data_IF_999208268483
#
_entry.id   IF_999208268483
#
_cell.length_a   1.000
_cell.length_b   1.000
_cell.length_c   1.000
_cell.angle_alpha   90.00
_cell.angle_beta   90.00
_cell.angle_gamma   90.00
#
_symmetry.space_group_name_H-M   'P 1'
#
loop_
_entity.id
_entity.type
_entity.pdbx_description
1 polymer ?
#
# COMPACT_ATOMS: atom_id res chain seq x y z
N UNK A 1 12.91 -26.14 15.89
CA UNK A 1 14.03 -25.94 14.91
C UNK A 1 15.16 -24.14 14.84
N UNK A 2 16.00 -24.57 14.82
CA UNK A 2 16.53 -23.38 14.43
C UNK A 2 16.33 -22.27 13.41
N UNK A 3 16.71 -21.12 13.91
CA UNK A 3 16.45 -19.87 12.74
C UNK A 3 17.97 -20.04 12.14
N UNK A 4 17.99 -19.77 10.61
CA UNK A 4 19.79 -19.65 9.78
C UNK A 4 19.34 -18.50 8.98
N UNK A 5 20.27 -17.76 8.63
CA UNK A 5 20.08 -16.67 7.52
C UNK A 5 20.88 -17.46 6.29
N UNK A 6 19.78 -17.23 5.38
CA UNK A 6 20.59 -17.46 3.50
C UNK A 6 20.08 -15.94 2.55
N UNK A 7 20.30 -15.29 2.98
CA UNK A 7 19.90 -13.76 2.95
C UNK A 7 19.12 -13.70 1.60
N UNK A 8 19.01 -12.37 1.12
CA UNK A 8 18.30 -11.98 -0.15
C UNK A 8 18.27 -12.62 -0.87
N UNK A 9 17.23 -13.11 -1.57
CA UNK A 9 16.79 -14.05 -2.70
C UNK A 9 16.99 -12.90 -4.30
N UNK A 10 17.87 -13.28 -5.30
CA UNK A 10 17.78 -12.47 -6.23
C UNK A 10 16.53 -11.69 -6.85
N UNK A 11 16.38 -10.72 -6.94
CA UNK A 11 14.57 -9.92 -7.11
C UNK A 11 13.83 -9.36 -5.93
N UNK A 12 14.38 -9.62 -4.71
CA UNK A 12 14.16 -9.46 -3.64
C UNK A 12 13.72 -8.13 -3.06
N UNK A 13 12.89 -7.14 -2.88
CA UNK A 13 13.30 -5.90 -2.52
C UNK A 13 12.86 -6.12 -0.64
N UNK A 14 13.32 -4.76 -0.05
CA UNK A 14 13.47 -4.98 1.08
C UNK A 14 12.15 -4.20 2.04
N UNK A 15 11.88 -3.56 1.04
CA UNK A 15 10.08 -2.87 1.57
C UNK A 15 9.50 -2.90 0.15
N UNK A 16 8.34 -3.05 0.05
CA UNK A 16 7.29 -2.71 -0.96
C UNK A 16 6.46 -1.37 -0.99
N UNK A 17 6.01 -0.98 -2.09
CA UNK A 17 5.60 0.18 -2.46
C UNK A 17 4.20 0.00 -2.86
N UNK A 18 2.48 0.92 -1.76
CA UNK A 18 1.40 1.07 -2.57
C UNK A 18 1.42 1.41 -3.87
N UNK A 19 2.11 2.48 -3.58
CA UNK A 19 1.81 3.47 -5.41
C UNK A 19 3.04 4.51 -5.37
N UNK A 20 3.51 5.17 -6.11
CA UNK A 20 4.77 5.54 -6.60
C UNK A 20 4.45 7.27 -6.17
N UNK A 21 5.36 8.17 -5.92
CA UNK A 21 5.62 9.76 -5.34
C UNK A 21 4.67 10.62 -6.40
N UNK A 22 4.89 10.04 -7.69
CA UNK A 22 3.88 10.52 -9.32
C UNK A 22 2.63 9.82 -9.15
N UNK A 23 2.23 8.55 -9.11
CA UNK A 23 1.09 8.52 -8.20
C UNK A 23 0.17 9.20 -6.89
N UNK A 24 1.06 9.43 -6.43
CA UNK A 24 0.61 9.98 -5.14
C UNK A 24 -0.35 11.26 -5.67
N UNK A 25 0.30 12.17 -6.78
CA UNK A 25 0.13 13.56 -7.34
C UNK A 25 -1.28 13.73 -7.75
N UNK A 26 -2.02 12.02 -7.84
CA UNK A 26 -3.18 12.20 -8.78
C UNK A 26 -4.20 10.82 -8.18
N UNK A 27 -3.33 10.59 -6.64
CA UNK A 27 -4.23 9.54 -5.99
C UNK A 27 -5.41 10.74 -4.35
N UNK A 28 -6.49 9.85 -4.78
CA UNK A 28 -7.41 10.10 -3.80
C UNK A 28 -7.47 9.36 -2.41
N UNK A 29 -7.94 10.01 -1.32
CA UNK A 29 -7.76 8.88 0.07
C UNK A 29 -9.21 9.21 0.57
N UNK A 30 -9.90 7.90 0.85
CA UNK A 30 -10.90 7.76 2.15
C UNK A 30 -10.62 6.85 3.35
N UNK A 31 -11.31 6.55 4.21
CA UNK A 31 -10.85 5.83 5.48
C UNK A 31 -10.06 4.53 5.69
N UNK A 32 -10.11 3.63 4.55
CA UNK A 32 -9.68 2.43 4.21
C UNK A 32 -9.27 1.98 2.80
N UNK A 33 -8.98 3.14 1.86
CA UNK A 33 -8.50 3.19 0.55
C UNK A 33 -7.92 4.35 -0.24
N UNK A 34 -6.84 4.18 -1.36
CA UNK A 34 -6.71 5.32 -2.17
C UNK A 34 -7.13 4.94 -3.62
N UNK A 35 -7.38 5.59 -4.35
CA UNK A 35 -7.58 5.89 -5.78
C UNK A 35 -6.80 6.58 -6.83
N UNK A 36 -6.38 5.74 -7.16
CA UNK A 36 -5.17 6.37 -8.35
C UNK A 36 -5.64 6.89 -9.81
N UNK A 37 -6.19 8.00 -9.95
CA UNK A 37 -6.46 8.76 -11.40
C UNK A 37 -5.76 8.38 -12.15
N UNK A 38 -6.70 8.20 -13.48
CA UNK A 38 -5.43 7.59 -14.52
C UNK A 38 -4.55 8.90 -14.80
N UNK A 39 -3.53 9.05 -15.35
CA UNK A 39 -2.79 10.36 -15.83
C UNK A 39 -3.13 11.17 -16.60
N UNK A 40 -4.26 10.66 -18.01
CA UNK A 40 -4.83 11.46 -19.06
C UNK A 40 -5.91 11.51 -18.47
N UNK A 41 -6.73 12.12 -17.60
CA UNK A 41 -8.61 12.30 -17.46
C UNK A 41 -8.88 12.84 -18.59
N UNK A 42 -8.29 13.99 -18.91
CA UNK A 42 -9.21 15.00 -20.07
C UNK A 42 -8.88 14.52 -21.47
N UNK A 43 -8.44 13.82 -21.62
CA UNK A 43 -8.07 12.89 -22.74
C UNK A 43 -8.99 11.60 -23.27
N UNK A 44 -9.70 10.69 -22.38
CA UNK A 44 -10.39 9.77 -22.25
C UNK A 44 -11.46 9.61 -21.43
N UNK A 45 -12.20 11.61 -21.43
CA UNK A 45 -13.67 12.09 -21.03
C UNK A 45 -13.97 11.05 -19.93
N UNK A 46 -12.92 10.79 -19.27
CA UNK A 46 -13.31 9.89 -17.92
C UNK A 46 -13.69 10.67 -16.95
N UNK A 47 -15.48 10.92 -16.57
CA UNK A 47 -16.60 11.35 -15.50
C UNK A 47 -16.03 10.31 -14.49
N UNK A 48 -15.32 10.96 -13.82
CA UNK A 48 -15.10 10.58 -11.84
C UNK A 48 -16.32 10.88 -10.75
N UNK A 49 -16.86 9.92 -10.03
CA UNK A 49 -17.58 10.36 -8.81
C UNK A 49 -16.83 10.46 -7.42
N UNK A 50 -16.23 11.20 -7.53
CA UNK A 50 -15.47 10.65 -6.07
C UNK A 50 -14.38 12.21 -5.48
N UNK A 51 -15.74 13.41 -6.05
CA UNK A 51 -15.95 14.77 -5.30
C UNK A 51 -15.75 14.56 -4.12
N UNK A 52 -16.75 13.39 -3.03
CA UNK A 52 -16.12 13.38 -1.60
C UNK A 52 -14.96 12.92 -1.65
N UNK A 53 -13.98 12.35 -1.95
CA UNK A 53 -12.98 12.13 -1.64
C UNK A 53 -11.79 13.21 -1.52
N UNK A 54 -10.79 13.27 -0.53
CA UNK A 54 -9.67 14.04 -0.25
C UNK A 54 -8.68 13.68 -1.52
N UNK A 55 -7.56 14.68 -1.48
CA UNK A 55 -6.35 14.22 -1.94
C UNK A 55 -5.74 13.30 -1.16
N UNK A 56 -4.67 12.54 -1.75
CA UNK A 56 -3.88 11.85 -0.86
C UNK A 56 -2.76 12.80 -0.38
N UNK A 57 -1.87 12.51 0.30
CA UNK A 57 -0.56 13.39 0.75
C UNK A 57 0.44 12.79 -0.58
N UNK A 58 1.21 13.83 -0.74
CA UNK A 58 2.33 13.80 -2.13
C UNK A 58 3.46 12.81 -1.00
N UNK A 59 4.00 12.02 -1.05
CA UNK A 59 5.07 11.25 0.06
C UNK A 59 4.87 9.81 -0.55
N UNK A 60 5.98 8.72 -0.21
CA UNK A 60 6.58 7.91 -0.77
C UNK A 60 5.30 6.85 0.63
N UNK A 61 4.51 5.99 -0.17
CA UNK A 61 3.69 4.57 1.00
C UNK A 61 4.34 3.43 1.18
N UNK A 62 5.53 3.35 2.08
CA UNK A 62 6.07 2.23 2.03
C UNK A 62 5.68 1.23 3.18
N UNK A 63 5.96 -0.21 3.18
CA UNK A 63 5.91 -0.97 4.48
C UNK A 63 6.78 -0.86 5.48
N UNK A 64 8.01 0.07 4.90
CA UNK A 64 9.14 0.66 6.11
C UNK A 64 8.43 1.36 6.90
N UNK A 65 7.60 2.65 6.30
CA UNK A 65 7.40 3.59 6.94
C UNK A 65 5.94 2.98 7.50
N UNK A 66 5.29 2.35 7.12
CA UNK A 66 3.47 1.90 8.00
C UNK A 66 3.55 1.66 8.91
N UNK A 67 2.86 2.01 10.18
CA UNK A 67 2.69 1.34 11.09
C UNK A 67 2.53 -0.39 11.35
N UNK A 68 3.45 -0.88 11.87
CA UNK A 68 4.14 -2.37 11.42
C UNK A 68 3.19 -2.61 12.98
N UNK A 69 2.65 -4.35 12.47
CA UNK A 69 1.75 -5.03 13.40
C UNK A 69 2.14 -6.07 14.25
N UNK A 70 2.19 -5.23 16.02
CA UNK A 70 3.02 -6.72 16.94
C UNK A 70 2.79 -7.67 16.38
N UNK A 71 3.86 -8.56 17.41
CA UNK A 71 4.03 -10.20 17.16
C UNK A 71 2.45 -10.65 17.58
N UNK A 72 1.88 -9.97 18.39
CA UNK A 72 0.86 -10.62 19.13
C UNK A 72 -0.83 -10.13 17.81
N UNK A 73 -1.04 -9.01 16.91
CA UNK A 73 -1.61 -8.98 16.33
C UNK A 73 -1.66 -9.60 15.16
N UNK A 74 -0.39 -10.32 14.85
CA UNK A 74 0.34 -10.93 13.94
C UNK A 74 -0.32 -12.68 13.72
N UNK A 75 0.09 -12.86 15.65
CA UNK A 75 -0.86 -14.24 15.58
C UNK A 75 -1.95 -14.12 15.66
N UNK A 76 -2.67 -12.74 16.03
CA UNK A 76 -3.96 -13.15 16.06
C UNK A 76 -4.72 -13.15 14.43
N UNK A 77 -4.19 -12.19 13.60
CA UNK A 77 -4.70 -12.25 12.38
C UNK A 77 -4.36 -14.10 11.63
N UNK A 78 -3.31 -14.71 11.99
CA UNK A 78 -3.40 -15.57 11.44
C UNK A 78 -4.02 -16.91 11.71
N UNK A 79 -4.51 -17.03 13.09
CA UNK A 79 -5.70 -17.52 13.90
C UNK A 79 -6.88 -17.47 13.17
N UNK A 80 -7.37 -16.15 13.40
CA UNK A 80 -8.52 -15.68 12.78
C UNK A 80 -8.90 -16.20 11.15
N UNK A 81 -7.79 -16.50 10.60
CA UNK A 81 -8.05 -16.68 8.72
C UNK A 81 -7.49 -18.09 8.62
N UNK A 82 -7.32 -18.54 9.81
CA UNK A 82 -7.32 -20.03 9.65
C UNK A 82 -5.63 -20.62 9.12
N UNK A 83 -4.61 -19.74 9.02
CA UNK A 83 -3.68 -19.81 8.42
C UNK A 83 -2.54 -21.00 10.04
N UNK A 84 -2.78 -21.00 10.96
CA UNK A 84 -2.18 -21.62 12.33
C UNK A 84 -3.54 -21.82 13.16
#
# INVERSE_FOLDING_TARGET
MPLVTEGAKPGEKMYEELFTEEEATRALEEEHMFVVLPQLTELFGVKTNYKHLKPAKIQPYTSRDAKLLSKEEVKSLLKKEGLI
#
